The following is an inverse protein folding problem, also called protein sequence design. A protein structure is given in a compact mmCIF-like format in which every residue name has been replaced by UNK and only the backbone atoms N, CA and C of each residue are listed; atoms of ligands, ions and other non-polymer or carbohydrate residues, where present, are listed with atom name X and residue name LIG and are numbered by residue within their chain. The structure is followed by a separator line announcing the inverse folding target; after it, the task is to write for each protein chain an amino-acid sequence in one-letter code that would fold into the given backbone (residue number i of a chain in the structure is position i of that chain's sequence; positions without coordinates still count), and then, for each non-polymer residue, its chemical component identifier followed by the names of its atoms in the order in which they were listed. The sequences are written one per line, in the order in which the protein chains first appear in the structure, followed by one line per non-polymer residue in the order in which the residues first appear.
data_IF_127563223435
#
_entry.id   IF_127563223435
#
_cell.length_a   1.000
_cell.length_b   1.000
_cell.length_c   1.000
_cell.angle_alpha   90.00
_cell.angle_beta   90.00
_cell.angle_gamma   90.00
#
_symmetry.space_group_name_H-M   'P 1'
#
loop_
_entity.id
_entity.type
_entity.pdbx_description
1 polymer ?
#
# COMPACT_ATOMS: atom_id res chain seq x y z
N UNK A 1 5.45 -2.93 -39.83
CA UNK A 1 6.12 -2.12 -38.48
C UNK A 1 5.74 -0.73 -37.37
N UNK A 2 5.19 -1.74 -36.39
CA UNK A 2 4.12 -0.64 -35.76
C UNK A 2 5.11 -0.03 -34.28
N UNK A 3 6.19 -0.58 -33.94
CA UNK A 3 6.68 0.26 -33.29
C UNK A 3 8.36 -0.15 -33.40
N UNK A 4 9.26 0.17 -34.82
CA UNK A 4 10.88 0.11 -35.37
C UNK A 4 11.20 -1.20 -35.03
N UNK A 5 10.43 -2.10 -34.48
CA UNK A 5 11.31 -3.68 -34.05
C UNK A 5 10.50 -4.84 -35.03
N UNK A 6 11.61 -5.56 -35.05
CA UNK A 6 11.45 -6.93 -35.68
C UNK A 6 10.51 -7.85 -34.93
N UNK A 7 9.08 -7.93 -35.82
CA UNK A 7 8.72 -9.21 -35.57
C UNK A 7 9.02 -10.64 -34.39
N UNK A 8 10.57 -10.67 -34.84
CA UNK A 8 11.50 -11.65 -34.12
C UNK A 8 11.18 -11.64 -32.22
N UNK A 9 11.96 -9.88 -32.44
CA UNK A 9 12.33 -9.18 -31.49
C UNK A 9 11.46 -9.17 -30.47
N UNK A 10 10.26 -8.62 -30.93
CA UNK A 10 8.74 -8.79 -30.13
C UNK A 10 8.04 -9.78 -29.85
N UNK A 11 8.19 -11.20 -30.08
CA UNK A 11 7.92 -12.50 -29.80
C UNK A 11 8.83 -12.96 -28.72
N UNK A 12 9.96 -12.71 -28.78
CA UNK A 12 11.24 -12.81 -27.83
C UNK A 12 10.95 -12.01 -26.57
N UNK A 13 10.17 -10.75 -26.66
CA UNK A 13 9.92 -10.01 -25.36
C UNK A 13 8.07 -10.78 -25.14
N UNK A 14 8.11 -10.78 -25.85
CA UNK A 14 6.37 -11.71 -25.52
C UNK A 14 6.47 -13.14 -24.60
N UNK A 15 7.44 -13.80 -25.21
CA UNK A 15 7.99 -15.01 -24.81
C UNK A 15 8.89 -15.20 -23.33
N UNK A 16 9.08 -13.96 -22.69
CA UNK A 16 10.05 -13.45 -21.79
C UNK A 16 11.62 -14.02 -21.39
N UNK A 17 12.00 -13.71 -23.08
CA UNK A 17 13.47 -13.86 -23.31
C UNK A 17 14.41 -12.96 -22.61
N UNK A 18 15.64 -12.92 -22.34
CA UNK A 18 16.29 -11.91 -21.78
C UNK A 18 16.85 -11.19 -23.05
N UNK A 19 16.07 -10.23 -23.09
CA UNK A 19 16.57 -8.90 -24.27
C UNK A 19 16.28 -7.90 -23.77
N UNK A 20 17.28 -6.36 -23.83
CA UNK A 20 17.81 -4.89 -23.46
C UNK A 20 16.84 -4.73 -24.29
N UNK A 21 15.61 -4.05 -23.82
CA UNK A 21 14.47 -3.06 -24.55
C UNK A 21 15.07 -1.50 -23.92
N UNK A 22 15.41 -0.73 -24.48
CA UNK A 22 15.61 0.58 -24.50
C UNK A 22 14.39 1.13 -24.00
N UNK A 23 14.17 2.42 -23.54
CA UNK A 23 12.73 3.26 -22.90
C UNK A 23 11.74 3.68 -24.64
N UNK A 24 13.67 4.35 -24.96
CA UNK A 24 12.50 4.36 -26.79
C UNK A 24 11.25 3.26 -27.43
N UNK A 25 12.33 1.81 -27.56
CA UNK A 25 11.79 0.98 -28.08
C UNK A 25 10.49 0.65 -27.29
N UNK A 26 10.05 0.71 -26.10
CA UNK A 26 9.30 0.28 -25.06
C UNK A 26 7.78 1.60 -24.83
N UNK A 27 8.49 3.02 -25.02
CA UNK A 27 7.22 3.69 -25.57
C UNK A 27 6.95 3.70 -26.83
N UNK A 28 8.01 3.18 -27.99
CA UNK A 28 7.04 3.05 -29.48
C UNK A 28 6.14 1.99 -29.08
N UNK A 29 6.02 0.57 -28.13
CA UNK A 29 5.58 -0.44 -27.91
C UNK A 29 3.99 -0.05 -27.35
N UNK A 30 4.42 0.89 -26.53
CA UNK A 30 3.15 1.21 -25.26
C UNK A 30 2.20 2.01 -26.38
N UNK A 31 2.66 2.94 -27.20
CA UNK A 31 2.13 3.59 -27.94
C UNK A 31 1.43 2.71 -29.62
N UNK A 32 2.57 2.00 -29.69
CA UNK A 32 1.28 0.93 -30.85
C UNK A 32 0.20 -0.12 -29.92
N UNK A 33 0.97 -0.03 -28.68
CA UNK A 33 -0.89 -0.90 -27.86
C UNK A 33 -1.69 -0.02 -27.54
N UNK A 34 -1.43 1.11 -27.22
CA UNK A 34 -2.50 2.24 -27.21
C UNK A 34 -3.00 2.70 -26.12
N UNK A 35 -1.40 2.29 -25.10
CA UNK A 35 -1.62 2.39 -23.74
C UNK A 35 -1.68 3.70 -23.18
N UNK A 36 -2.35 4.16 -22.20
CA UNK A 36 -2.37 5.83 -21.17
C UNK A 36 -1.18 5.74 -20.96
N UNK A 37 -1.29 6.74 -19.99
CA UNK A 37 0.25 7.58 -19.18
C UNK A 37 0.38 6.53 -18.45
N UNK A 38 -0.52 5.88 -17.41
CA UNK A 38 -0.26 5.31 -16.23
C UNK A 38 0.05 3.73 -17.09
N UNK A 39 0.01 3.07 -18.17
CA UNK A 39 0.09 2.14 -18.79
C UNK A 39 1.14 2.17 -19.34
N UNK A 40 1.49 3.35 -19.83
CA UNK A 40 3.10 3.76 -20.00
C UNK A 40 4.91 3.47 -19.42
N UNK A 41 3.68 4.39 -17.74
CA UNK A 41 4.53 3.98 -17.10
C UNK A 41 4.72 2.36 -16.25
N UNK A 42 3.88 2.00 -16.65
CA UNK A 42 3.77 1.01 -16.10
C UNK A 42 5.03 -0.24 -17.25
N UNK A 43 4.84 -0.04 -17.94
CA UNK A 43 5.60 -0.74 -18.91
C UNK A 43 7.24 -0.22 -18.86
N UNK A 44 7.45 1.17 -18.65
CA UNK A 44 8.86 1.71 -18.28
C UNK A 44 8.96 1.02 -17.12
N UNK A 45 8.46 0.76 -16.04
CA UNK A 45 8.71 0.07 -14.64
C UNK A 45 9.13 -1.69 -14.33
N UNK A 46 8.91 -1.99 -15.73
CA UNK A 46 9.00 -3.21 -16.15
C UNK A 46 10.16 -3.62 -16.07
N UNK A 47 11.23 -2.81 -17.12
CA UNK A 47 11.93 -2.80 -17.30
C UNK A 47 13.83 -2.19 -16.98
N UNK A 48 13.35 -1.15 -16.03
CA UNK A 48 14.26 -1.01 -14.75
C UNK A 48 14.64 -2.06 -13.94
N UNK A 49 15.91 -2.53 -14.34
CA UNK A 49 16.42 -3.50 -13.04
C UNK A 49 16.18 -3.11 -11.65
N UNK A 50 14.85 -3.29 -10.77
CA UNK A 50 14.73 -2.83 -9.48
C UNK A 50 16.31 -3.07 -8.70
N UNK A 51 17.09 -2.08 -8.71
CA UNK A 51 18.57 -1.74 -7.77
C UNK A 51 18.67 -0.50 -7.40
N UNK A 52 17.42 0.12 -7.46
CA UNK A 52 16.88 1.14 -6.67
C UNK A 52 17.25 0.68 -5.30
N UNK A 53 17.62 0.62 -4.59
CA UNK A 53 16.98 1.04 -3.10
C UNK A 53 16.44 2.06 -2.37
N UNK A 54 15.34 1.93 -2.55
CA UNK A 54 14.73 3.45 -2.65
C UNK A 54 15.41 4.17 -1.23
N UNK A 55 16.07 5.12 -1.46
CA UNK A 55 16.13 5.57 -0.36
C UNK A 55 14.68 6.46 0.60
N UNK A 56 14.59 6.13 1.41
CA UNK A 56 13.08 6.59 1.62
C UNK A 56 13.36 6.49 3.12
N UNK A 57 12.42 7.47 3.68
CA UNK A 57 12.70 8.31 5.01
C UNK A 57 12.19 6.83 6.03
N UNK A 58 13.42 6.31 7.37
CA UNK A 58 12.95 5.64 7.91
C UNK A 58 11.49 6.03 8.97
N UNK A 59 11.54 7.20 8.97
CA UNK A 59 10.54 8.09 9.68
C UNK A 59 9.96 9.24 9.20
N UNK A 60 8.49 9.83 9.39
CA UNK A 60 7.77 10.45 8.58
C UNK A 60 8.51 11.99 8.54
N UNK A 61 8.99 12.76 7.58
CA UNK A 61 9.62 13.99 7.63
C UNK A 61 8.26 14.88 8.26
N UNK A 62 8.67 15.82 9.38
CA UNK A 62 8.23 16.85 9.98
C UNK A 62 7.25 17.33 9.41
N UNK A 63 7.29 17.83 8.31
CA UNK A 63 6.38 18.25 7.31
C UNK A 63 4.64 17.53 7.50
N UNK A 64 5.48 15.82 7.14
CA UNK A 64 4.18 15.19 7.47
C UNK A 64 3.82 14.79 8.50
N UNK A 65 4.29 14.87 9.45
CA UNK A 65 3.50 14.55 10.59
C UNK A 65 2.88 15.76 10.75
N UNK A 66 2.82 17.14 11.12
CA UNK A 66 2.49 18.09 11.05
C UNK A 66 0.85 18.35 10.64
N UNK A 67 1.22 17.68 8.50
CA UNK A 67 -0.02 17.30 8.25
C UNK A 67 -1.17 16.55 8.75
N UNK A 68 -0.66 15.53 9.47
CA UNK A 68 -1.31 14.01 9.68
C UNK A 68 -1.92 14.30 11.29
N UNK A 69 -1.26 15.72 12.24
CA UNK A 69 -2.04 15.94 13.28
C UNK A 69 -2.64 16.93 12.94
N UNK A 70 -2.73 17.57 11.86
CA UNK A 70 -3.82 18.58 11.25
C UNK A 70 -5.56 17.97 10.81
N UNK A 71 -5.36 16.31 10.40
CA UNK A 71 -6.50 15.48 10.08
C UNK A 71 -7.11 15.25 11.34
N UNK A 72 -6.76 15.60 12.66
CA UNK A 72 -7.59 15.25 14.19
C UNK A 72 -8.96 16.19 13.84
N UNK A 73 -10.02 14.93 14.34
CA UNK A 73 -9.65 13.68 15.07
C UNK A 73 -9.61 12.50 14.06
N UNK A 74 -9.62 12.57 12.53
CA UNK A 74 -9.55 11.57 11.72
C UNK A 74 -8.19 10.96 12.07
N UNK A 75 -8.34 9.27 11.51
CA UNK A 75 -7.13 8.65 11.64
C UNK A 75 -6.29 9.09 10.75
N UNK A 76 -4.83 8.98 10.66
CA UNK A 76 -3.93 9.29 9.23
C UNK A 76 -3.11 8.36 10.03
N UNK A 77 -1.99 8.35 8.83
CA UNK A 77 -0.50 7.93 8.58
C UNK A 77 -0.15 7.96 7.61
N UNK A 78 1.35 7.55 7.61
CA UNK A 78 2.45 8.04 5.98
C UNK A 78 3.04 6.08 6.43
N UNK A 79 2.56 5.68 5.14
CA UNK A 79 3.52 4.50 4.73
C UNK A 79 4.58 4.62 3.74
N UNK A 80 5.78 3.83 4.29
CA UNK A 80 7.14 3.94 2.87
C UNK A 80 6.85 2.95 1.94
N UNK A 81 7.50 2.70 1.24
CA UNK A 81 7.76 2.22 -0.02
C UNK A 81 7.38 0.59 -0.03
N UNK A 82 7.52 -0.10 1.13
CA UNK A 82 7.30 -1.80 1.46
C UNK A 82 6.01 -1.73 2.43
N UNK A 83 4.84 -0.90 2.31
CA UNK A 83 3.94 -0.30 3.28
C UNK A 83 4.63 -0.58 5.13
N UNK A 84 5.85 -0.30 5.33
CA UNK A 84 5.91 -0.11 6.38
C UNK A 84 4.95 1.37 7.22
N UNK A 85 4.75 1.29 8.00
CA UNK A 85 4.42 2.83 9.17
C UNK A 85 5.87 3.05 9.48
N UNK A 86 5.71 4.81 8.74
CA UNK A 86 6.88 5.78 8.82
C UNK A 86 5.99 6.77 9.89
N UNK A 87 5.19 7.10 9.96
CA UNK A 87 4.17 7.77 10.73
C UNK A 87 3.38 7.71 10.93
N UNK A 88 1.91 8.51 11.87
CA UNK A 88 0.90 8.24 12.30
C UNK A 88 0.25 9.12 13.17
N UNK A 89 -0.80 9.73 12.98
CA UNK A 89 -1.48 10.37 14.78
C UNK A 89 -1.90 10.18 15.62
N UNK A 90 -2.37 10.89 16.06
CA UNK A 90 -2.59 9.94 17.51
C UNK A 90 -4.37 9.37 17.50
N UNK A 91 -4.90 9.97 16.69
CA UNK A 91 -6.24 9.03 16.19
C UNK A 91 -5.57 7.60 15.31
N UNK A 92 -4.96 7.37 14.84
CA UNK A 92 -4.45 5.95 14.03
C UNK A 92 -4.05 5.15 15.29
N UNK A 93 -3.26 5.73 16.18
CA UNK A 93 -2.58 5.18 17.51
C UNK A 93 -4.39 4.32 18.26
N UNK A 94 -4.94 5.08 18.28
CA UNK A 94 -6.02 4.56 19.18
C UNK A 94 -7.28 3.59 18.26
N UNK A 95 -6.96 4.14 16.96
CA UNK A 95 -7.97 2.67 16.30
C UNK A 95 -7.01 1.45 16.10
N UNK A 96 -5.65 1.73 16.19
CA UNK A 96 -4.61 0.71 15.65
C UNK A 96 -3.49 0.99 17.14
N UNK A 97 -4.08 0.43 18.62
CA UNK A 97 -3.43 0.36 19.40
C UNK A 97 -1.65 -0.32 19.55
N UNK A 98 -1.76 -1.23 18.68
CA UNK A 98 -0.31 -1.94 19.37
C UNK A 98 0.34 -1.23 18.14
N UNK A 99 -0.20 -0.40 17.27
CA UNK A 99 0.87 -0.22 16.03
C UNK A 99 2.49 0.44 16.55
N UNK A 100 2.18 1.57 17.72
CA UNK A 100 3.04 1.72 18.32
C UNK A 100 4.41 0.77 19.21
N UNK A 101 3.80 -0.14 18.97
CA UNK A 101 4.47 -1.27 20.01
C UNK A 101 5.17 -2.46 18.85
N UNK A 102 4.95 -2.31 17.50
CA UNK A 102 5.20 -3.11 16.54
C UNK A 102 6.96 -2.65 16.38
N UNK A 103 7.62 -3.50 16.19
CA UNK A 103 8.94 -3.15 15.55
C UNK A 103 8.92 -4.03 13.96
N UNK A 104 10.71 -3.36 12.90
CA UNK A 104 10.55 -3.48 11.55
C UNK A 104 11.00 -5.25 11.98
N UNK A 105 10.35 -5.89 10.64
CA UNK A 105 9.41 -5.56 9.70
C UNK A 105 7.93 -5.90 10.24
N UNK A 106 7.45 -6.17 11.09
CA UNK A 106 6.21 -6.36 11.77
C UNK A 106 5.55 -5.05 11.51
N UNK A 107 6.30 -3.38 11.65
CA UNK A 107 5.58 -2.30 11.72
C UNK A 107 5.25 -2.11 10.25
N UNK A 108 4.36 -2.79 9.66
CA UNK A 108 4.14 -2.66 7.92
C UNK A 108 2.60 -2.85 7.96
N UNK A 109 1.79 -2.34 6.85
CA UNK A 109 0.39 -2.62 7.12
C UNK A 109 -0.03 -3.66 6.88
N UNK A 110 0.71 -4.84 5.67
CA UNK A 110 0.03 -5.98 5.06
C UNK A 110 0.62 -6.70 6.80
N UNK A 111 1.69 -7.06 7.44
CA UNK A 111 1.38 -7.58 8.77
C UNK A 111 0.54 -7.22 9.61
N UNK A 112 -0.39 -6.22 10.25
CA UNK A 112 -0.86 -5.86 10.68
C UNK A 112 -2.63 -5.99 10.25
N UNK A 113 -2.51 -6.48 8.89
CA UNK A 113 -3.42 -6.89 7.88
C UNK A 113 -3.99 -8.27 8.47
N UNK A 114 -2.75 -9.22 8.54
CA UNK A 114 -2.82 -10.71 7.88
C UNK A 114 -2.25 -11.35 9.23
N UNK A 115 -1.47 -10.58 10.25
CA UNK A 115 -0.80 -11.89 10.66
C UNK A 115 -1.08 -11.17 12.48
N UNK A 116 -1.89 -10.17 12.67
CA UNK A 116 -2.30 -9.11 14.16
C UNK A 116 -4.15 -9.66 13.66
N UNK A 117 -4.27 -10.68 14.87
CA UNK A 117 -5.66 -11.07 15.49
C UNK A 117 -6.63 -10.11 15.74
N UNK A 118 -6.18 -9.11 16.77
CA UNK A 118 -6.67 -8.02 17.20
C UNK A 118 -7.13 -7.15 15.80
N UNK A 119 -6.36 -6.61 15.12
CA UNK A 119 -6.78 -6.16 13.78
C UNK A 119 -7.75 -6.80 12.80
N UNK A 120 -7.64 -8.34 12.52
CA UNK A 120 -8.43 -9.22 11.97
C UNK A 120 -10.19 -9.27 12.19
N UNK A 121 -10.35 -8.98 13.79
CA UNK A 121 -11.77 -8.90 14.39
C UNK A 121 -12.42 -7.07 14.78
N UNK A 122 -11.31 -6.35 14.14
CA UNK A 122 -11.14 -5.02 14.26
C UNK A 122 -12.21 -4.60 12.72
N UNK A 123 -11.48 -5.15 12.03
CA UNK A 123 -11.90 -4.29 10.68
C UNK A 123 -13.66 -5.36 10.49
N UNK A 124 -14.60 -4.95 10.37
CA UNK A 124 -15.81 -5.91 9.30
C UNK A 124 -15.34 -6.05 7.86
N UNK A 125 -15.65 -7.20 7.17
CA UNK A 125 -15.35 -7.29 5.95
C UNK A 125 -13.89 -7.43 5.92
N UNK A 126 -13.15 -8.04 7.06
CA UNK A 126 -11.73 -8.30 6.79
C UNK A 126 -11.03 -9.15 5.51
N UNK A 127 -11.96 -10.20 4.88
CA UNK A 127 -11.18 -10.87 4.18
C UNK A 127 -11.49 -9.89 2.42
N UNK A 128 -12.35 -9.10 2.55
CA UNK A 128 -12.52 -8.50 1.34
C UNK A 128 -11.86 -6.95 1.08
N UNK A 129 -11.46 -6.46 2.52
CA UNK A 129 -10.23 -5.45 2.74
C UNK A 129 -8.85 -5.97 2.56
N UNK A 130 -8.24 -7.07 3.30
CA UNK A 130 -7.14 -7.92 3.30
C UNK A 130 -6.69 -8.13 1.65
N UNK A 131 -7.83 -9.34 0.90
CA UNK A 131 -7.20 -9.33 -0.87
C UNK A 131 -7.43 -7.88 -1.43
N UNK A 132 -8.12 -6.75 -1.24
CA UNK A 132 -7.92 -5.88 -1.97
C UNK A 132 -6.55 -4.75 -1.46
N UNK A 133 -5.87 -4.90 -0.30
CA UNK A 133 -4.87 -4.27 0.48
C UNK A 133 -3.57 -5.00 -0.21
N UNK A 134 -3.68 -6.10 -0.48
CA UNK A 134 -2.93 -7.02 -1.43
C UNK A 134 -2.50 -6.93 -2.63
N UNK A 135 -3.69 -6.88 -3.69
CA UNK A 135 -3.97 -6.86 -4.93
C UNK A 135 -3.21 -4.96 -5.64
N UNK A 136 -3.40 -4.05 -4.18
CA UNK A 136 -2.89 -2.70 -4.60
C UNK A 136 -1.36 -2.88 -4.23
N UNK A 137 -1.12 -3.47 -2.90
CA UNK A 137 0.54 -3.41 -2.73
C UNK A 137 1.36 -4.19 -3.81
N UNK A 138 0.64 -5.46 -4.54
CA UNK A 138 1.43 -5.81 -5.51
C UNK A 138 1.70 -4.99 -6.79
N UNK A 139 0.44 -4.22 -7.02
CA UNK A 139 0.21 -3.06 -7.94
C UNK A 139 1.67 -2.18 -7.12
N UNK A 140 1.31 -1.64 -6.88
CA UNK A 140 2.46 -0.17 -5.71
C UNK A 140 3.78 -0.36 -5.66
N UNK A 141 4.10 -1.94 -5.06
CA UNK A 141 5.34 -2.51 -5.14
C UNK A 141 6.16 -3.32 -6.45
N UNK A 142 5.35 -3.29 -7.57
CA UNK A 142 6.10 -3.91 -9.10
C UNK A 142 7.54 -3.55 -9.14
N UNK A 143 7.86 -2.33 -8.99
CA UNK A 143 9.55 -1.93 -8.96
C UNK A 143 10.24 -2.24 -7.70
N UNK A 144 10.24 -2.51 -6.90
CA UNK A 144 10.56 -3.38 -6.16
C UNK A 144 10.58 -4.17 -5.40
N UNK A 145 10.49 -5.15 -6.55
CA UNK A 145 9.74 -6.86 -6.00
C UNK A 145 11.20 -7.61 -5.54
N UNK A 146 12.01 -7.04 -6.16
CA UNK A 146 13.77 -7.80 -6.05
C UNK A 146 14.40 -7.09 -4.49
N UNK A 147 13.56 -6.10 -4.19
CA UNK A 147 14.67 -5.68 -2.91
C UNK A 147 14.69 -6.82 -1.60
N UNK A 148 15.55 -6.63 -1.22
CA UNK A 148 15.71 -7.57 -0.03
C UNK A 148 14.61 -7.59 1.16
N UNK A 149 14.24 -6.86 1.37
CA UNK A 149 13.10 -6.16 2.39
C UNK A 149 12.09 -6.92 1.75
N UNK A 150 11.63 -6.47 0.69
CA UNK A 150 10.45 -7.29 -0.38
C UNK A 150 10.35 -8.92 0.34
N UNK A 151 11.88 -9.26 -0.23
CA UNK A 151 11.65 -10.45 0.22
C UNK A 151 11.34 -11.18 1.26
N UNK A 152 12.26 -10.67 2.67
CA UNK A 152 11.74 -10.77 4.44
C UNK A 152 10.20 -10.47 4.64
N UNK A 153 10.00 -9.28 3.87
CA UNK A 153 8.70 -9.48 4.42
C UNK A 153 7.36 -10.18 3.86
N UNK A 154 7.71 -10.94 2.67
CA UNK A 154 6.44 -11.65 2.06
C UNK A 154 7.09 -12.89 2.48
N UNK A 155 8.03 -13.25 2.96
CA UNK A 155 8.74 -14.53 4.11
C UNK A 155 7.90 -14.83 5.05
N UNK A 156 8.07 -13.52 5.93
CA UNK A 156 7.44 -13.91 7.35
C UNK A 156 6.29 -13.59 7.09
N UNK A 157 5.28 -12.92 5.81
CA UNK A 157 3.92 -13.17 6.15
C UNK A 157 3.45 -14.55 5.64
N UNK A 158 4.04 -15.25 4.53
CA UNK A 158 4.02 -16.14 4.29
C UNK A 158 4.09 -17.70 5.43
N UNK A 159 4.98 -16.98 6.63
CA UNK A 159 5.35 -18.18 7.67
C UNK A 159 4.36 -17.99 8.83
N UNK A 160 3.15 -17.10 8.79
CA UNK A 160 2.62 -15.94 9.84
C UNK A 160 1.20 -16.28 9.25
N UNK A 161 0.65 -16.12 8.12
CA UNK A 161 -0.50 -16.51 7.44
C UNK A 161 -0.92 -17.10 6.67
N UNK A 162 -1.76 -18.62 6.86
CA UNK A 162 -2.25 -19.42 5.32
C UNK A 162 -3.25 -18.63 4.57
N UNK A 163 -3.88 -17.16 4.55
CA UNK A 163 -4.60 -16.49 3.88
C UNK A 163 -3.50 -15.57 2.94
N UNK A 164 -2.61 -15.05 3.40
CA UNK A 164 -1.57 -14.32 2.58
C UNK A 164 -0.58 -15.47 1.69
N UNK A 165 -0.31 -16.51 2.27
CA UNK A 165 0.03 -17.42 1.26
C UNK A 165 -0.28 -17.84 0.12
N UNK A 166 -1.56 -18.51 0.90
CA UNK A 166 -2.83 -18.97 -0.69
C UNK A 166 -3.06 -17.51 -1.65
N UNK A 167 -3.48 -16.14 -0.65
CA UNK A 167 -3.65 -15.22 -1.97
C UNK A 167 -2.74 -14.68 -2.64
N UNK A 168 -1.38 -14.79 -2.33
CA UNK A 168 0.14 -14.26 -2.65
C UNK A 168 0.00 -15.10 -4.03
N UNK A 169 -0.15 -16.47 -4.37
CA UNK A 169 0.21 -17.07 -5.16
C UNK A 169 -0.70 -17.13 -5.88
N UNK A 170 -2.29 -16.10 -5.99
CA UNK A 170 -2.87 -16.35 -6.68
C UNK A 170 -2.76 -14.86 -8.12
N UNK A 171 -1.54 -14.17 -7.69
CA UNK A 171 -1.65 -12.94 -8.32
C UNK A 171 -2.56 -12.17 -9.07
N UNK A 172 -3.48 -11.68 -8.18
CA UNK A 172 -4.16 -10.23 -8.56
C UNK A 172 -3.73 -9.26 -8.31
N UNK A 173 -4.10 -8.28 -8.84
CA UNK A 173 -3.69 -7.05 -8.95
C UNK A 173 -4.63 -6.17 -9.18
N UNK A 174 -4.60 -4.93 -8.03
CA UNK A 174 -5.61 -3.83 -8.21
C UNK A 174 -5.08 -2.91 -8.42
N UNK A 175 -5.53 -1.40 -9.00
CA UNK A 175 -5.67 0.20 -8.04
C UNK A 175 -6.12 0.25 -6.75
N UNK A 176 -5.80 1.81 -6.12
CA UNK A 176 -6.26 2.25 -5.00
C UNK A 176 -7.61 2.36 -5.62
N UNK A 177 -8.65 2.20 -5.01
CA UNK A 177 -9.63 2.63 -4.85
C UNK A 177 -10.09 3.31 -3.73
N UNK A 178 -10.50 4.66 -3.80
CA UNK A 178 -11.41 5.40 -2.21
C UNK A 178 -12.66 4.66 -2.17
N UNK A 179 -12.65 4.07 -0.56
CA UNK A 179 -13.52 2.69 -0.49
C UNK A 179 -13.86 3.17 1.62
N UNK A 180 -15.46 2.98 1.92
CA UNK A 180 -15.84 3.05 3.20
C UNK A 180 -15.22 1.92 3.80
N UNK A 181 -14.58 1.87 4.95
CA UNK A 181 -13.80 0.81 5.87
C UNK A 181 -14.43 1.33 7.22
N UNK A 182 -15.39 -0.19 7.29
CA UNK A 182 -16.42 -0.46 8.76
C UNK A 182 -15.21 -1.07 9.68
N UNK A 183 -15.45 -0.75 11.20
CA UNK A 183 -14.64 -1.15 12.57
C UNK A 183 -15.40 -1.71 13.29
N UNK A 184 -15.26 -2.77 14.18
CA UNK A 184 -15.76 -3.04 15.26
C UNK A 184 -14.93 -2.42 16.25
N UNK A 185 -14.65 -1.75 16.61
CA UNK A 185 -13.61 -1.04 17.83
C UNK A 185 -14.18 -1.06 19.38
N UNK A 186 -13.45 -2.30 20.35
CA UNK A 186 -13.63 -2.55 21.24
C UNK A 186 -14.35 -1.52 22.43
N UNK A 187 -14.06 0.03 22.20
CA UNK A 187 -14.23 0.42 23.36
C UNK A 187 -15.28 2.05 22.77
N UNK A 188 -15.25 2.23 20.98
CA UNK A 188 -15.48 3.04 20.26
C UNK A 188 -17.17 2.73 19.77
N UNK A 189 -16.98 1.71 19.89
CA UNK A 189 -18.14 0.40 18.92
C UNK A 189 -18.20 0.59 17.84
N UNK A 190 -19.31 0.30 16.46
CA UNK A 190 -18.70 0.73 15.31
C UNK A 190 -18.20 2.32 14.57
N UNK A 191 -17.39 2.03 13.76
CA UNK A 191 -17.43 3.03 13.31
C UNK A 191 -17.08 3.07 11.75
N UNK A 192 -16.95 3.91 10.78
CA UNK A 192 -17.11 4.05 9.72
C UNK A 192 -16.18 5.03 9.42
N UNK A 193 -14.98 5.09 8.28
CA UNK A 193 -14.23 6.29 7.43
C UNK A 193 -14.54 5.53 5.91
N UNK A 194 -14.22 6.75 5.70
CA UNK A 194 -13.72 7.08 3.72
C UNK A 194 -12.21 6.92 3.87
N UNK A 195 -11.96 6.11 3.33
CA UNK A 195 -10.67 5.49 2.86
C UNK A 195 -9.35 6.43 1.71
N UNK A 196 -8.75 7.47 1.91
CA UNK A 196 -7.87 8.62 1.23
C UNK A 196 -6.71 7.87 1.26
N UNK A 197 -6.32 8.00 0.11
CA UNK A 197 -4.67 7.84 -0.25
C UNK A 197 -4.13 9.31 -1.35
N UNK A 198 -2.95 9.51 -0.73
CA UNK A 198 -2.16 10.64 -1.39
C UNK A 198 -1.05 10.48 -1.63
N UNK A 199 -0.47 10.66 -2.70
CA UNK A 199 1.58 10.45 -2.59
C UNK A 199 1.39 11.94 -2.41
N UNK A 200 2.98 12.36 -1.39
CA UNK A 200 3.25 13.66 -1.87
C UNK A 200 4.48 13.66 -2.60
N UNK A 201 4.37 15.27 -3.19
CA UNK A 201 5.27 15.38 -4.75
C UNK A 201 6.78 15.56 -4.17
N UNK A 202 7.19 16.05 -2.71
CA UNK A 202 8.49 16.08 -2.40
C UNK A 202 8.52 14.70 -1.94
N UNK A 203 7.70 14.09 -1.78
CA UNK A 203 8.69 12.58 -1.33
C UNK A 203 7.91 11.22 -1.75
N UNK A 204 7.76 11.39 -3.45
CA UNK A 204 6.97 10.45 -4.03
C UNK A 204 7.09 8.34 -3.92
N UNK A 205 8.03 8.39 -2.81
CA UNK A 205 8.24 6.68 -2.38
C UNK A 205 7.36 6.32 -0.80
N UNK A 206 6.48 7.93 -0.40
CA UNK A 206 5.40 8.07 0.41
C UNK A 206 4.26 7.88 0.43
N UNK A 207 3.33 7.74 0.96
CA UNK A 207 2.22 7.61 0.77
C UNK A 207 1.66 7.81 2.21
N UNK A 208 0.80 8.79 1.84
CA UNK A 208 -0.13 9.48 3.11
C UNK A 208 -1.80 9.02 3.20
N UNK A 209 -1.82 8.27 4.05
CA UNK A 209 -3.26 7.36 4.10
C UNK A 209 -4.42 8.74 5.06
N UNK A 210 -5.41 8.88 4.61
CA UNK A 210 -6.26 9.49 5.61
C UNK A 210 -7.49 8.75 6.01
N UNK A 211 -7.99 8.13 7.02
CA UNK A 211 -9.42 7.82 7.35
C UNK A 211 -10.39 9.03 7.66
N UNK A 212 -10.99 9.58 6.84
CA UNK A 212 -11.86 10.68 6.46
C UNK A 212 -13.26 10.30 7.22
N UNK A 213 -14.01 11.10 8.09
CA UNK A 213 -14.91 10.91 8.78
C UNK A 213 -16.03 10.67 7.78
N UNK A 214 -17.06 10.06 7.19
CA UNK A 214 -17.96 9.80 6.34
C UNK A 214 -19.03 11.07 6.96
N UNK A 215 -19.60 12.07 6.38
CA UNK A 215 -20.26 12.89 6.34
C UNK A 215 -21.62 12.92 7.06
N UNK A 216 -21.69 13.41 8.06
CA UNK A 216 -22.84 12.99 9.65
C UNK A 216 -22.47 11.99 10.42
N UNK A 217 -21.75 11.65 10.07
CA UNK A 217 -20.94 9.99 10.94
C UNK A 217 -20.15 10.84 12.01
N UNK A 218 -19.89 10.57 13.40
CA UNK A 218 -19.71 10.81 14.45
C UNK A 218 -18.58 9.83 15.04
N UNK A 219 -18.35 9.12 13.72
CA UNK A 219 -17.33 7.87 14.34
C UNK A 219 -15.30 8.54 14.72
N UNK A 220 -15.27 9.56 14.29
CA UNK A 220 -13.83 10.39 15.10
C UNK A 220 -14.03 10.68 16.29
N UNK A 221 -15.39 11.24 15.93
CA UNK A 221 -15.52 11.96 17.42
C UNK A 221 -15.41 10.87 18.34
N UNK A 222 -16.44 9.72 18.18
CA UNK A 222 -16.60 8.43 19.14
C UNK A 222 -15.01 7.96 19.39
N UNK A 223 -14.02 7.83 18.45
CA UNK A 223 -12.94 7.13 18.70
C UNK A 223 -11.83 7.88 19.78
N UNK A 224 -12.03 9.32 19.30
CA UNK A 224 -11.29 10.06 20.09
C UNK A 224 -11.35 10.48 21.59
N UNK A 225 -13.02 10.10 21.67
CA UNK A 225 -13.39 10.16 23.36
C UNK A 225 -12.48 9.28 24.23
N UNK A 226 -12.02 10.30 25.53
CA UNK A 226 -10.93 9.47 26.39
C UNK A 226 -12.65 8.37 27.09
N UNK A 227 -12.02 7.39 27.07
CA UNK A 227 -13.02 6.90 28.04
C UNK A 227 -11.94 6.13 29.41
N UNK A 228 -12.32 7.07 30.12
CA UNK A 228 -11.85 6.83 31.28
C UNK A 228 -12.43 5.31 31.78
N UNK A 229 -10.95 4.59 32.16
CA UNK A 229 -11.78 3.35 32.49
C UNK A 229 -11.93 3.43 33.77
N UNK A 230 -12.83 2.85 34.82
CA UNK A 230 -12.92 3.10 35.84
C UNK A 230 -12.90 2.07 36.54
#
# INVERSE_FOLDING_TARGET
MLAGVSLTWYTWLEQGRRINASDDVLLAIGRALRLDEAGLDHLLSLTEPGTATVDAPTEAPSALVRLLDSLMPAPAYVLGPHWEFVGWNAAQARLYPRIAELEAPRRNLLWVLFADLATRELIVDWDIHARQALAEFRSATSSVRHDPAMTELVGLLGGESEEFSQWWAEHDVSGFETRLRRFRHPTAGELTFEYQQLTPAEWPSLRVVAQLPVPGDDSAERLNVRHHLV
#
